data_IF_407845654363
#
_entry.id   IF_407845654363
#
_cell.length_a   1.000
_cell.length_b   1.000
_cell.length_c   1.000
_cell.angle_alpha   90.00
_cell.angle_beta   90.00
_cell.angle_gamma   90.00
#
_symmetry.space_group_name_H-M   'P 1'
#
loop_
_entity.id
_entity.type
_entity.pdbx_description
1 polymer ?
#
# COMPACT_ATOMS: atom_id res chain seq x y z
N UNK A 1 -3.94 33.83 4.41
CA UNK A 1 -3.70 33.01 3.13
C UNK A 1 -3.85 31.30 3.29
N UNK A 2 -4.46 30.67 2.53
CA UNK A 2 -5.01 29.32 2.35
C UNK A 2 -3.33 28.94 1.89
N UNK A 3 -2.82 28.33 2.89
CA UNK A 3 -1.25 27.70 3.04
C UNK A 3 -1.43 26.38 2.27
N UNK A 4 -0.66 26.46 1.09
CA UNK A 4 -0.90 25.06 0.40
C UNK A 4 -0.54 24.18 0.93
N UNK A 5 -0.73 22.73 1.15
CA UNK A 5 0.03 21.76 1.76
C UNK A 5 1.18 21.43 1.18
N UNK A 6 1.99 21.54 2.32
CA UNK A 6 3.32 21.05 1.62
C UNK A 6 3.30 19.46 1.21
N UNK A 7 4.41 18.63 0.36
CA UNK A 7 4.16 17.60 -0.27
C UNK A 7 4.32 16.77 1.20
N UNK A 8 5.67 17.12 2.89
CA UNK A 8 5.17 16.42 3.90
C UNK A 8 3.34 16.62 4.31
N UNK A 9 2.77 17.11 4.53
CA UNK A 9 1.16 17.72 4.81
C UNK A 9 0.77 16.23 4.19
N UNK A 10 0.91 15.97 2.50
CA UNK A 10 0.21 15.48 1.85
C UNK A 10 0.79 14.02 1.78
N UNK A 11 2.05 13.63 1.86
CA UNK A 11 2.03 12.21 2.40
C UNK A 11 1.68 11.90 4.01
N UNK A 12 1.33 12.71 4.49
CA UNK A 12 0.94 12.62 5.53
C UNK A 12 -0.64 12.11 5.81
N UNK A 13 -1.32 13.25 5.19
CA UNK A 13 -2.57 13.00 4.86
C UNK A 13 -3.13 11.45 4.09
N UNK A 14 -2.22 10.88 3.26
CA UNK A 14 -2.14 9.86 2.17
C UNK A 14 -2.23 8.63 3.06
N UNK A 15 -1.06 9.19 4.31
CA UNK A 15 -0.64 7.70 5.04
C UNK A 15 -1.85 7.98 6.35
N UNK A 16 -2.33 9.13 6.06
CA UNK A 16 -3.60 8.74 7.60
C UNK A 16 -4.89 7.49 6.37
N UNK A 17 -4.99 8.14 4.92
CA UNK A 17 -5.47 7.14 3.95
C UNK A 17 -5.37 5.83 3.40
N UNK A 18 -4.26 5.47 3.90
CA UNK A 18 -3.54 3.85 3.50
C UNK A 18 -4.16 2.97 3.34
N UNK A 19 -5.02 2.78 3.44
CA UNK A 19 -5.76 1.24 3.10
C UNK A 19 -6.63 1.70 1.95
N UNK A 20 -7.26 3.24 1.93
CA UNK A 20 -8.15 3.35 1.08
C UNK A 20 -6.73 3.88 -0.43
N UNK A 21 -5.98 4.13 -0.45
CA UNK A 21 -4.95 4.44 -0.74
C UNK A 21 -4.68 3.20 -1.68
N UNK A 22 -3.74 2.14 -1.02
CA UNK A 22 -3.52 1.13 -1.53
C UNK A 22 -4.93 0.26 -2.40
N UNK A 23 -6.10 0.24 -1.81
CA UNK A 23 -7.27 -0.19 -2.61
C UNK A 23 -7.15 0.57 -4.31
N UNK A 24 -6.96 1.85 -4.39
CA UNK A 24 -7.44 2.53 -5.76
C UNK A 24 -6.02 2.44 -6.23
N UNK A 25 -4.60 2.43 -5.96
CA UNK A 25 -3.42 2.58 -6.71
C UNK A 25 -2.19 0.65 -6.66
N UNK A 26 -2.98 0.07 -5.74
CA UNK A 26 -2.09 -1.05 -5.67
C UNK A 26 -2.96 -2.06 -5.58
N UNK A 27 -4.37 -2.20 -6.20
CA UNK A 27 -5.03 -3.29 -6.12
C UNK A 27 -4.95 -4.57 -6.67
N UNK A 28 -4.18 -4.47 -6.89
CA UNK A 28 -3.99 -5.97 -7.03
C UNK A 28 -2.69 -6.56 -6.47
N UNK A 29 -2.68 -5.85 -5.04
CA UNK A 29 -2.24 -6.89 -3.77
C UNK A 29 -3.30 -6.99 -2.96
N UNK A 30 -2.84 -7.33 -1.43
CA UNK A 30 -4.12 -7.66 -0.48
C UNK A 30 -3.81 -7.24 1.21
N UNK A 31 -4.19 -7.12 1.76
CA UNK A 31 -4.11 -6.51 3.13
C UNK A 31 -3.86 -8.10 4.11
N UNK A 32 -2.03 -8.21 4.50
CA UNK A 32 -1.99 -8.84 5.40
C UNK A 32 -1.71 -8.57 6.44
N UNK A 33 -2.18 -8.90 7.53
CA UNK A 33 -2.22 -8.58 8.50
C UNK A 33 -2.10 -6.67 9.03
N UNK A 34 -0.55 -6.16 9.47
CA UNK A 34 -0.38 -4.66 9.08
C UNK A 34 0.36 -4.08 8.43
N UNK A 35 -0.02 -4.92 6.61
CA UNK A 35 0.50 -4.71 5.69
C UNK A 35 -0.24 -5.02 4.42
N UNK A 36 0.10 -4.13 3.48
CA UNK A 36 -0.39 -4.02 1.75
C UNK A 36 0.52 -4.69 1.32
N UNK A 37 0.68 -6.02 0.99
CA UNK A 37 0.96 -6.49 -0.16
C UNK A 37 0.69 -6.87 -1.77
N UNK A 38 1.92 -6.52 -2.15
CA UNK A 38 1.82 -6.64 -3.91
C UNK A 38 3.55 -6.46 -4.81
N UNK A 39 3.00 -6.52 -6.34
CA UNK A 39 4.05 -6.49 -7.04
C UNK A 39 5.03 -6.02 -6.63
N UNK A 40 4.71 -4.62 -7.50
CA UNK A 40 5.38 -2.86 -7.62
C UNK A 40 4.69 -2.26 -7.25
N UNK A 41 5.65 -0.97 -7.44
CA UNK A 41 4.94 0.49 -7.56
C UNK A 41 4.21 0.70 -8.42
N UNK A 42 4.13 -0.01 -9.31
CA UNK A 42 3.52 0.03 -10.51
C UNK A 42 1.84 -1.00 -10.54
N UNK A 43 1.53 -1.45 -9.57
CA UNK A 43 0.44 -2.22 -9.52
C UNK A 43 0.49 -3.80 -9.47
N UNK A 44 1.78 -4.48 -10.21
CA UNK A 44 1.44 -5.84 -10.77
C UNK A 44 1.37 -6.60 -9.38
N UNK A 45 0.81 -7.88 -10.14
CA UNK A 45 0.60 -9.14 -9.26
C UNK A 45 1.88 -9.63 -8.64
N UNK A 46 2.28 -9.76 -6.98
CA UNK A 46 3.06 -10.03 -6.49
C UNK A 46 3.00 -10.11 -5.15
N UNK A 47 4.33 -9.82 -4.69
CA UNK A 47 4.42 -9.89 -3.23
C UNK A 47 6.09 -9.07 -2.83
N UNK A 48 6.39 -8.59 -3.40
CA UNK A 48 7.98 -7.96 -3.46
C UNK A 48 7.58 -6.74 -2.65
N UNK A 49 6.66 -5.89 -2.79
CA UNK A 49 6.16 -4.51 -2.17
C UNK A 49 5.29 -4.79 -0.85
N UNK A 50 5.74 -3.97 0.29
CA UNK A 50 4.83 -4.08 1.09
C UNK A 50 4.40 -2.39 1.77
N UNK A 51 3.53 -2.09 1.92
CA UNK A 51 3.35 -1.17 2.19
C UNK A 51 2.16 -1.50 4.10
N UNK A 52 2.88 -0.50 4.88
CA UNK A 52 2.27 -0.44 6.31
C UNK A 52 1.10 0.38 6.32
N UNK A 53 -0.27 -0.54 6.82
CA UNK A 53 -1.17 -0.29 6.84
C UNK A 53 -1.75 0.21 8.37
N UNK A 54 -0.80 0.43 9.40
CA UNK A 54 -1.12 0.43 10.83
C UNK A 54 -0.25 1.52 11.49
N UNK A 55 -0.01 1.94 12.65
CA UNK A 55 1.07 3.18 12.98
C UNK A 55 0.97 4.68 13.47
N UNK A 56 1.84 5.10 14.00
CA UNK A 56 1.88 6.59 13.76
C UNK A 56 1.40 7.04 12.33
N UNK A 57 1.43 8.20 12.15
CA UNK A 57 1.09 9.10 10.73
C UNK A 57 2.66 9.64 10.43
N UNK A 58 3.27 9.68 11.56
CA UNK A 58 5.39 10.29 11.21
C UNK A 58 6.10 9.37 12.06
N UNK A 59 7.00 9.20 11.98
CA UNK A 59 8.22 8.52 12.80
C UNK A 59 8.55 7.30 12.85
N UNK A 60 8.96 6.32 13.33
CA UNK A 60 9.70 5.34 12.95
C UNK A 60 8.55 4.53 13.19
N UNK A 61 8.42 3.48 11.92
CA UNK A 61 7.26 2.85 11.74
C UNK A 61 6.08 3.32 11.45
N UNK A 62 6.09 4.56 11.02
CA UNK A 62 4.92 5.60 10.28
C UNK A 62 3.62 4.57 9.25
N UNK A 63 2.86 4.82 9.58
CA UNK A 63 2.10 4.11 8.19
C UNK A 63 2.29 5.08 6.85
N UNK A 64 1.89 4.30 5.79
CA UNK A 64 1.82 4.53 4.40
C UNK A 64 3.51 4.47 4.02
N UNK A 65 4.34 3.82 4.81
CA UNK A 65 6.07 3.38 4.58
C UNK A 65 5.50 2.45 3.58
N UNK A 66 6.46 1.95 2.43
CA UNK A 66 6.32 0.80 1.76
C UNK A 66 8.08 0.63 1.53
N UNK A 67 8.29 -0.34 1.33
CA UNK A 67 9.33 -1.18 0.90
C UNK A 67 9.40 -2.20 0.24
N UNK A 68 10.51 -2.35 -0.75
CA UNK A 68 10.46 -3.43 -1.72
C UNK A 68 11.74 -3.97 -1.77
N UNK A 69 10.85 -5.48 -1.32
CA UNK A 69 12.53 -6.60 -1.00
C UNK A 69 12.85 -7.04 -2.43
N UNK A 70 12.95 -6.90 -3.82
CA UNK A 70 13.21 -7.08 -4.53
C UNK A 70 14.49 -6.48 -4.95
N UNK A 71 13.94 -4.55 -5.24
CA UNK A 71 15.03 -3.67 -5.39
C UNK A 71 15.68 -3.15 -4.28
N UNK A 72 15.29 -3.39 -3.00
CA UNK A 72 15.60 -2.84 -1.97
C UNK A 72 15.19 -1.24 -1.59
N UNK A 73 14.35 -0.71 -2.82
CA UNK A 73 13.99 0.58 -2.81
C UNK A 73 12.70 0.49 -1.52
N UNK A 74 12.54 2.02 -1.12
CA UNK A 74 11.82 2.25 0.08
C UNK A 74 11.12 3.68 0.32
N UNK A 75 9.93 4.15 0.50
CA UNK A 75 9.98 4.95 0.20
C UNK A 75 8.18 5.46 1.29
N UNK A 76 7.44 6.79 0.76
CA UNK A 76 6.18 6.53 1.05
C UNK A 76 4.87 6.72 0.03
N UNK A 77 3.70 7.10 0.53
CA UNK A 77 2.89 6.80 -1.35
C UNK A 77 3.12 8.25 -1.81
N UNK A 78 3.51 8.86 -1.23
CA UNK A 78 3.62 9.90 -2.41
C UNK A 78 4.68 9.76 -3.15
N UNK A 79 6.04 8.93 -3.17
CA UNK A 79 6.89 8.19 -3.70
C UNK A 79 6.04 7.51 -5.04
N UNK A 80 5.37 6.61 -4.53
CA UNK A 80 4.22 5.51 -5.19
C UNK A 80 3.89 6.52 -6.54
N UNK A 81 2.52 7.61 -5.94
CA UNK A 81 2.26 8.27 -7.17
C UNK A 81 3.06 8.68 -8.13
N UNK A 82 4.40 9.30 -7.77
CA UNK A 82 5.58 10.20 -8.40
C UNK A 82 5.72 8.70 -9.63
N UNK A 83 6.14 7.77 -8.84
CA UNK A 83 6.93 6.82 -9.62
C UNK A 83 5.39 6.31 -10.70
N UNK A 84 4.24 6.18 -10.74
CA UNK A 84 3.18 5.98 -11.60
C UNK A 84 2.92 7.07 -12.55
N UNK A 85 3.42 8.53 -11.92
CA UNK A 85 2.99 9.22 -12.73
C UNK A 85 4.64 9.69 -13.58
N UNK A 86 5.36 8.72 -13.71
CA UNK A 86 6.72 9.10 -14.74
C UNK A 86 7.82 9.93 -14.11
N UNK A 87 7.76 9.91 -12.97
CA UNK A 87 8.80 11.24 -11.62
C UNK A 87 8.47 12.60 -12.55
N UNK A 88 7.19 12.63 -12.67
CA UNK A 88 6.61 14.03 -12.23
C UNK A 88 5.89 14.44 -11.31
N UNK A 89 6.84 15.66 -10.69
CA UNK A 89 6.59 15.70 -9.27
C UNK A 89 5.46 16.96 -9.15
N UNK A 90 4.59 17.78 -10.21
CA UNK A 90 3.78 18.54 -10.49
C UNK A 90 2.50 17.99 -10.61
N UNK A 91 2.41 16.55 -11.39
CA UNK A 91 1.92 15.83 -11.90
C UNK A 91 1.20 14.91 -10.54
N UNK A 92 2.26 14.52 -9.79
CA UNK A 92 1.86 13.55 -8.84
C UNK A 92 1.19 14.40 -7.47
N UNK A 93 1.27 15.56 -7.29
CA UNK A 93 1.28 16.79 -6.52
C UNK A 93 -0.70 17.07 -6.55
N UNK A 94 -0.68 17.23 -7.52
CA UNK A 94 -2.27 17.52 -8.54
C UNK A 94 -2.62 15.83 -8.28
N UNK A 95 -2.38 15.08 -8.57
CA UNK A 95 -3.14 13.74 -7.98
C UNK A 95 -3.39 13.12 -7.04
N UNK A 96 -2.10 13.58 -5.57
CA UNK A 96 -2.08 13.55 -4.44
C UNK A 96 -3.01 14.10 -3.81
N UNK A 97 -3.69 15.48 -4.02
CA UNK A 97 -4.64 16.50 -3.79
C UNK A 97 -6.04 15.90 -4.02
N UNK A 98 -6.24 15.52 -5.73
CA UNK A 98 -7.05 14.82 -6.07
C UNK A 98 -7.67 13.45 -5.19
N UNK A 99 -6.86 12.67 -4.81
CA UNK A 99 -7.14 11.47 -4.45
C UNK A 99 -7.53 12.18 -2.60
N UNK A 100 -7.07 12.80 -1.85
CA UNK A 100 -7.42 13.66 -0.71
C UNK A 100 -8.71 14.12 -0.35
N UNK A 101 -9.14 14.92 -1.63
CA UNK A 101 -10.21 15.34 -2.43
C UNK A 101 -11.46 14.92 -2.56
N UNK A 102 -11.40 13.05 -2.85
CA UNK A 102 -12.38 12.32 -2.74
C UNK A 102 -13.35 12.36 -1.59
N UNK A 103 -14.47 11.96 -1.35
CA UNK A 103 -15.21 11.85 -0.45
C UNK A 103 -14.11 10.29 0.44
N UNK A 104 -14.08 9.97 1.50
CA UNK A 104 -13.84 8.75 1.98
C UNK A 104 -14.88 7.95 1.42
N UNK A 105 -14.78 6.74 1.12
CA UNK A 105 -15.15 5.57 1.11
C UNK A 105 -15.55 4.97 2.51
N UNK A 106 -17.03 4.79 2.66
CA UNK A 106 -17.42 4.46 4.39
C UNK A 106 -16.41 3.31 4.49
N UNK A 107 -15.51 3.10 5.93
CA UNK A 107 -15.13 2.17 6.41
C UNK A 107 -16.13 1.09 6.04
N UNK A 108 -15.35 -0.15 5.28
CA UNK A 108 -16.11 -1.14 5.45
C UNK A 108 -16.14 -1.52 7.00
N UNK A 109 -17.98 -1.34 7.49
CA UNK A 109 -17.63 -1.93 8.74
C UNK A 109 -17.00 -3.39 9.20
N UNK A 110 -16.38 -3.25 9.95
CA UNK A 110 -15.05 -4.15 10.02
C UNK A 110 -16.11 -5.31 9.95
N UNK A 111 -15.69 -6.28 9.21
CA UNK A 111 -16.86 -7.75 8.48
C UNK A 111 -16.24 -8.72 9.83
N UNK A 112 -17.13 -8.86 10.81
CA UNK A 112 -16.78 -9.64 11.66
C UNK A 112 -16.27 -10.74 11.49
N UNK A 113 -15.07 -11.57 11.99
CA UNK A 113 -14.06 -12.65 11.41
C UNK A 113 -15.47 -13.69 10.85
N UNK A 114 -15.38 -13.85 9.65
CA UNK A 114 -16.15 -14.85 9.13
C UNK A 114 -15.25 -15.94 10.11
N UNK A 115 -15.91 -17.18 10.30
CA UNK A 115 -15.21 -18.20 11.09
C UNK A 115 -14.44 -19.17 9.90
N UNK A 116 -13.22 -19.18 10.58
CA UNK A 116 -12.22 -20.07 9.65
C UNK A 116 -12.67 -21.20 8.96
N UNK A 117 -13.06 -21.21 7.82
CA UNK A 117 -13.09 -22.14 6.73
C UNK A 117 -11.68 -22.94 6.67
N UNK A 118 -11.20 -23.84 6.93
CA UNK A 118 -10.13 -25.23 7.15
C UNK A 118 -10.11 -25.22 5.67
N UNK A 119 -9.64 -25.49 4.61
CA UNK A 119 -8.89 -26.41 4.06
C UNK A 119 -8.17 -25.79 2.46
N UNK A 120 -6.74 -25.50 2.45
CA UNK A 120 -5.85 -25.88 1.57
C UNK A 120 -4.75 -26.59 1.71
N UNK A 121 -5.10 -27.85 2.14
CA UNK A 121 -3.70 -28.59 2.35
C UNK A 121 -3.36 -29.12 0.20
N UNK A 122 -2.91 -28.40 -0.23
CA UNK A 122 -2.51 -28.84 -1.69
C UNK A 122 -1.94 -27.72 -2.47
N UNK A 123 -0.82 -27.41 -2.10
CA UNK A 123 0.76 -27.32 -2.91
C UNK A 123 2.28 -27.19 -2.79
N UNK A 124 2.73 -27.29 -1.30
CA UNK A 124 4.05 -26.66 -1.09
C UNK A 124 4.30 -28.22 -0.13
N UNK A 125 3.91 -29.21 -0.06
CA UNK A 125 4.33 -30.58 -0.12
C UNK A 125 4.75 -31.35 -1.31
N UNK A 126 4.34 -30.82 -2.51
CA UNK A 126 5.20 -31.68 -3.66
C UNK A 126 6.52 -31.70 -4.49
N UNK A 127 7.02 -30.30 -4.14
CA UNK A 127 8.36 -30.02 -4.82
C UNK A 127 9.51 -30.14 -4.30
N UNK A 128 10.30 -30.98 -2.92
CA UNK A 128 11.31 -30.36 -2.84
C UNK A 128 11.76 -32.22 -2.72
N UNK A 129 12.44 -32.68 -3.47
CA UNK A 129 13.64 -33.85 -3.42
C UNK A 129 13.66 -35.17 -3.32
N UNK A 130 12.95 -35.97 -4.72
CA UNK A 130 14.85 -36.56 -4.77
C UNK A 130 15.48 -37.31 -4.32
N UNK A 131 15.56 -38.77 -4.35
CA UNK A 131 16.30 -40.26 -3.67
C UNK A 131 15.63 -41.01 -4.00
N UNK A 132 16.11 -41.56 -5.18
CA UNK A 132 16.41 -42.78 -5.61
C UNK A 132 16.49 -44.29 -4.92
#
# INVERSE_FOLDING_TARGET
MPTHPTAADLSRQLADNVEAFCRRYLSNGHRNGRWWCVGDVHNTAGGSLYVRLTGPSRGKGARGKWSDGATGEHGDLLDVILFQNGEDWKAALAEARAFLSLPQAPEPERARPLPEARDTTESARRMLRYGR
#
